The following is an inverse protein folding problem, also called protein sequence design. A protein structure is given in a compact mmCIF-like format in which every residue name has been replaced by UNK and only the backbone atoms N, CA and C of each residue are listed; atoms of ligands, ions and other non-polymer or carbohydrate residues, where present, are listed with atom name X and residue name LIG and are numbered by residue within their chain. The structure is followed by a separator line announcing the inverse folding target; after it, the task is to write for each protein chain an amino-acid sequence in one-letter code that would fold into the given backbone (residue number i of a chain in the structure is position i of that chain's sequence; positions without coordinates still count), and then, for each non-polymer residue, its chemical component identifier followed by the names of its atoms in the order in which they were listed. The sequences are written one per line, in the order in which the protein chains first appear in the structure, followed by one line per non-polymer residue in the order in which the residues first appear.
data_IF_182615472465
#
_entry.id   IF_182615472465
#
_cell.length_a   1.000
_cell.length_b   1.000
_cell.length_c   1.000
_cell.angle_alpha   90.00
_cell.angle_beta   90.00
_cell.angle_gamma   90.00
#
_symmetry.space_group_name_H-M   'P 1'
#
loop_
_entity.id
_entity.type
_entity.pdbx_description
1 polymer ?
#
# COMPACT_ATOMS: atom_id res chain seq x y z
N UNK A 1 4.77 12.23 -6.13
CA UNK A 1 5.49 10.78 -6.98
C UNK A 1 4.85 11.26 -8.02
N UNK A 2 3.72 11.02 -8.81
CA UNK A 2 3.14 10.96 -10.10
C UNK A 2 3.11 11.80 -10.90
N UNK A 3 2.95 13.52 -9.63
CA UNK A 3 3.34 14.84 -10.34
C UNK A 3 4.63 14.97 -10.76
N UNK A 4 5.60 14.78 -9.87
CA UNK A 4 6.97 15.23 -10.00
C UNK A 4 7.39 14.27 -10.78
N UNK A 5 7.09 13.15 -11.00
CA UNK A 5 7.61 11.63 -12.97
C UNK A 5 6.51 13.08 -13.92
N UNK A 6 5.49 13.49 -13.36
CA UNK A 6 4.86 14.19 -14.64
C UNK A 6 5.63 15.91 -14.96
N UNK A 7 6.00 16.35 -14.06
CA UNK A 7 7.24 17.25 -14.33
C UNK A 7 8.82 17.10 -14.61
N UNK A 8 8.96 16.00 -14.43
CA UNK A 8 10.23 15.80 -14.77
C UNK A 8 10.23 15.00 -16.30
N UNK A 9 9.16 14.91 -16.84
CA UNK A 9 8.96 14.29 -18.26
C UNK A 9 8.14 15.58 -18.87
N UNK A 10 8.37 16.63 -18.46
CA UNK A 10 8.15 18.23 -19.05
C UNK A 10 8.80 17.74 -20.43
N UNK A 11 10.08 16.96 -20.02
CA UNK A 11 11.27 17.49 -21.33
C UNK A 11 10.94 17.52 -22.83
N UNK A 12 9.71 16.25 -23.23
CA UNK A 12 9.55 16.45 -24.62
C UNK A 12 7.77 16.00 -24.77
N UNK A 13 6.77 16.66 -25.49
CA UNK A 13 5.64 16.29 -25.89
C UNK A 13 5.39 14.97 -26.58
N UNK A 14 6.42 14.24 -26.66
CA UNK A 14 6.25 13.27 -27.04
C UNK A 14 5.76 12.20 -26.16
N UNK A 15 4.25 11.57 -26.77
CA UNK A 15 3.41 10.18 -26.86
C UNK A 15 3.57 9.77 -25.47
N UNK A 16 2.88 9.98 -24.37
CA UNK A 16 2.80 9.26 -23.12
C UNK A 16 1.20 9.07 -23.54
N UNK A 17 0.43 7.88 -22.84
CA UNK A 17 -1.03 8.10 -22.59
C UNK A 17 -1.11 7.29 -20.76
N UNK A 18 -2.15 8.62 -20.01
CA UNK A 18 -2.03 8.79 -18.71
C UNK A 18 -3.70 8.03 -18.63
N UNK A 19 -3.44 7.53 -17.57
CA UNK A 19 -5.38 6.78 -17.22
C UNK A 19 -5.29 6.64 -16.08
N UNK A 20 -5.81 7.11 -15.01
CA UNK A 20 -6.88 6.36 -13.47
C UNK A 20 -7.40 5.77 -13.58
N UNK A 21 -7.49 4.37 -13.07
CA UNK A 21 -8.66 4.00 -13.16
C UNK A 21 -9.62 3.65 -12.05
N UNK A 22 -9.12 4.67 -10.82
CA UNK A 22 -10.21 5.33 -9.95
C UNK A 22 -11.05 6.18 -10.41
N UNK A 23 -11.11 6.93 -11.56
CA UNK A 23 -11.92 7.86 -12.23
C UNK A 23 -13.38 7.35 -12.34
N UNK A 24 -13.96 8.44 -11.72
CA UNK A 24 -15.61 7.72 -12.04
C UNK A 24 -16.08 7.42 -13.26
N UNK A 25 -15.64 7.88 -14.46
CA UNK A 25 -15.65 7.60 -16.04
C UNK A 25 -15.45 5.99 -16.42
N UNK A 26 -14.58 5.29 -15.55
CA UNK A 26 -13.98 4.48 -15.49
C UNK A 26 -14.59 3.22 -14.68
N UNK A 27 -16.01 3.29 -14.33
CA UNK A 27 -16.26 2.64 -13.12
C UNK A 27 -17.17 1.28 -13.99
N UNK A 28 -17.90 1.33 -15.02
CA UNK A 28 -17.92 0.56 -16.10
C UNK A 28 -17.05 -0.28 -17.32
N UNK A 29 -16.13 -0.05 -16.86
CA UNK A 29 -14.82 -0.45 -17.65
C UNK A 29 -14.73 -1.27 -17.53
N UNK A 30 -14.23 -2.81 -18.85
CA UNK A 30 -14.02 -3.91 -18.60
C UNK A 30 -13.01 -4.17 -19.43
N UNK A 31 -12.23 -5.65 -19.03
CA UNK A 31 -11.49 -5.97 -20.07
C UNK A 31 -11.26 -6.10 -21.39
N UNK A 32 -12.44 -5.80 -22.19
CA UNK A 32 -12.94 -5.96 -22.94
C UNK A 32 -12.55 -4.36 -24.08
N UNK A 33 -12.46 -3.14 -23.25
CA UNK A 33 -12.11 -2.17 -23.68
C UNK A 33 -10.76 -1.58 -23.70
N UNK A 34 -10.08 -2.50 -22.94
CA UNK A 34 -8.90 -2.38 -22.76
C UNK A 34 -8.24 -1.96 -24.35
N UNK A 35 -9.12 -2.38 -25.18
CA UNK A 35 -8.57 -2.48 -27.01
C UNK A 35 -8.72 -1.04 -27.39
N UNK A 36 -9.92 -0.16 -26.52
CA UNK A 36 -10.00 0.94 -27.08
C UNK A 36 -8.71 1.82 -26.87
N UNK A 37 -8.32 1.96 -25.81
CA UNK A 37 -6.90 2.55 -25.18
C UNK A 37 -6.15 2.65 -25.90
N UNK A 38 -5.62 1.42 -26.89
CA UNK A 38 -4.68 1.20 -27.89
C UNK A 38 -5.31 2.14 -29.31
N UNK A 39 -6.42 1.76 -29.68
CA UNK A 39 -6.47 2.70 -30.67
C UNK A 39 -6.72 4.33 -30.57
N UNK A 40 -7.29 4.51 -29.72
CA UNK A 40 -7.38 6.09 -28.97
C UNK A 40 -5.86 6.37 -29.28
N UNK A 41 -4.83 5.78 -28.59
CA UNK A 41 -3.49 6.17 -28.15
C UNK A 41 -2.66 6.16 -30.15
N UNK A 42 -3.22 5.44 -30.69
CA UNK A 42 -2.52 4.82 -31.96
C UNK A 42 -3.17 6.21 -33.16
N UNK A 43 -4.22 6.84 -32.50
CA UNK A 43 -5.28 8.46 -33.20
C UNK A 43 -4.24 9.09 -32.82
N UNK A 44 -3.91 9.65 -31.37
CA UNK A 44 -3.35 10.92 -30.84
C UNK A 44 -1.81 10.59 -31.25
N UNK A 45 -0.92 9.93 -31.62
CA UNK A 45 -0.08 9.82 -31.24
C UNK A 45 1.18 9.36 -32.76
N UNK A 46 1.54 10.10 -33.29
CA UNK A 46 2.51 9.43 -34.60
C UNK A 46 3.51 8.49 -34.07
N UNK A 47 3.97 7.93 -33.05
CA UNK A 47 4.84 7.38 -32.15
C UNK A 47 4.06 6.64 -31.03
N UNK A 48 4.88 5.17 -31.01
CA UNK A 48 4.67 4.26 -30.09
C UNK A 48 4.81 4.89 -28.90
N UNK A 49 3.66 5.15 -27.75
CA UNK A 49 3.50 5.93 -26.90
C UNK A 49 3.84 5.53 -25.61
N UNK A 50 4.52 5.75 -24.37
CA UNK A 50 4.15 5.30 -23.23
C UNK A 50 3.36 5.41 -22.41
N UNK A 51 2.91 4.08 -21.97
CA UNK A 51 1.29 4.16 -20.91
C UNK A 51 1.78 4.60 -19.73
N UNK A 52 1.15 4.93 -18.84
CA UNK A 52 0.89 5.31 -17.29
C UNK A 52 -0.53 4.46 -16.84
N UNK A 53 -0.48 3.53 -16.06
CA UNK A 53 -1.71 2.93 -15.59
C UNK A 53 -1.89 3.46 -14.18
N UNK A 54 -2.56 4.03 -13.93
CA UNK A 54 -2.63 4.35 -12.31
C UNK A 54 -4.00 3.61 -11.65
N UNK A 55 -3.74 2.72 -10.21
CA UNK A 55 -4.49 2.13 -9.97
C UNK A 55 -5.43 1.21 -10.50
N UNK A 56 -4.89 0.34 -11.34
CA UNK A 56 -5.03 -0.67 -12.75
C UNK A 56 -5.84 -1.79 -11.59
N UNK A 57 -5.80 -2.10 -10.46
CA UNK A 57 -5.85 -3.18 -10.19
C UNK A 57 -7.48 -3.13 -9.95
N UNK A 58 -7.87 -1.67 -10.26
CA UNK A 58 -9.32 -1.73 -9.75
C UNK A 58 -9.85 -3.06 -11.07
N UNK A 59 -9.83 -3.00 -12.22
CA UNK A 59 -10.25 -4.04 -13.59
C UNK A 59 -9.40 -4.91 -13.28
N UNK A 60 -10.45 -6.11 -13.06
CA UNK A 60 -10.02 -7.07 -13.11
C UNK A 60 -9.51 -8.03 -14.41
N UNK A 61 -8.35 -8.86 -14.07
CA UNK A 61 -7.48 -9.48 -15.49
C UNK A 61 -6.43 -8.50 -16.50
N UNK A 62 -6.84 -7.16 -15.97
CA UNK A 62 -5.60 -6.22 -16.52
C UNK A 62 -4.21 -6.84 -16.93
N UNK A 63 -3.62 -8.09 -15.80
CA UNK A 63 -2.44 -8.24 -16.27
C UNK A 63 -2.26 -8.46 -17.72
N UNK A 64 -3.17 -9.40 -18.02
CA UNK A 64 -3.18 -10.15 -19.69
C UNK A 64 -3.05 -9.30 -20.79
N UNK A 65 -3.66 -8.19 -20.32
CA UNK A 65 -3.78 -6.81 -21.05
C UNK A 65 -2.39 -5.97 -21.25
N UNK A 66 -1.16 -6.09 -20.47
CA UNK A 66 -0.21 -5.24 -19.89
C UNK A 66 0.90 -6.43 -20.31
N UNK A 67 0.47 -7.69 -20.04
CA UNK A 67 1.80 -8.41 -20.58
C UNK A 67 1.66 -8.24 -22.39
N UNK A 68 0.79 -8.44 -22.83
CA UNK A 68 -0.32 -8.46 -23.89
C UNK A 68 0.95 -7.21 -25.20
N UNK A 69 0.98 -5.99 -24.24
CA UNK A 69 1.37 -4.62 -24.42
C UNK A 69 2.79 -4.64 -24.37
N UNK A 70 3.80 -5.63 -23.31
CA UNK A 70 4.72 -5.59 -23.42
C UNK A 70 5.27 -6.66 -24.44
N UNK A 71 5.09 -8.13 -24.51
CA UNK A 71 4.79 -8.46 -25.68
C UNK A 71 5.28 -8.11 -26.97
N UNK A 72 4.43 -6.76 -27.19
CA UNK A 72 4.24 -5.96 -28.40
C UNK A 72 5.22 -4.32 -28.56
N UNK A 73 5.96 -4.99 -26.99
CA UNK A 73 7.37 -3.33 -27.35
C UNK A 73 6.71 -2.48 -27.03
N UNK A 74 5.43 -2.28 -26.44
CA UNK A 74 5.37 -1.17 -25.40
C UNK A 74 6.26 -1.35 -24.28
N UNK A 75 6.60 0.17 -23.86
CA UNK A 75 7.14 0.76 -21.95
C UNK A 75 5.43 0.68 -21.38
N UNK A 76 5.40 0.30 -20.24
CA UNK A 76 4.13 0.40 -19.82
C UNK A 76 4.57 0.64 -18.10
N UNK A 77 4.04 1.66 -17.70
CA UNK A 77 4.44 1.72 -16.02
C UNK A 77 2.88 1.96 -15.32
N UNK A 78 2.97 1.34 -14.29
CA UNK A 78 1.89 0.53 -13.66
C UNK A 78 1.98 1.39 -12.00
N UNK A 79 1.00 1.58 -11.50
CA UNK A 79 0.97 2.17 -10.20
C UNK A 79 -0.63 1.25 -9.62
N UNK A 80 -0.18 0.89 -8.46
CA UNK A 80 -1.70 0.23 -7.56
C UNK A 80 -1.33 0.50 -6.12
N UNK A 81 -2.36 0.54 -5.05
CA UNK A 81 -2.18 0.79 -3.96
C UNK A 81 -2.35 -0.10 -3.17
N UNK A 82 -2.48 -1.90 -3.52
CA UNK A 82 -2.46 -3.10 -2.84
C UNK A 82 -1.78 -4.14 -3.47
N UNK A 83 -1.56 -5.05 -2.07
CA UNK A 83 -0.01 -6.26 -1.67
C UNK A 83 -0.46 -6.93 -3.12
N UNK A 84 -1.86 -6.85 -3.81
CA UNK A 84 -1.90 -8.32 -5.20
C UNK A 84 -1.41 -7.56 -6.59
N UNK A 85 -1.09 -6.32 -6.41
CA UNK A 85 0.26 -5.82 -7.44
C UNK A 85 1.13 -6.74 -7.57
N UNK A 86 1.90 -7.09 -6.04
CA UNK A 86 2.88 -7.81 -6.22
C UNK A 86 2.47 -9.45 -6.25
N UNK A 87 1.25 -9.58 -6.24
CA UNK A 87 0.91 -11.33 -5.70
C UNK A 87 1.76 -12.20 -6.63
N UNK A 88 1.73 -13.32 -6.45
CA UNK A 88 2.22 -14.21 -7.50
C UNK A 88 1.56 -14.77 -8.50
N UNK A 89 0.22 -14.36 -8.39
CA UNK A 89 -0.44 -14.49 -9.78
C UNK A 89 -0.01 -13.41 -10.60
N UNK A 90 -0.13 -12.10 -10.43
CA UNK A 90 0.20 -10.75 -11.34
C UNK A 90 2.06 -11.18 -12.22
N UNK A 91 2.68 -12.06 -11.14
CA UNK A 91 4.14 -12.00 -11.05
C UNK A 91 4.00 -13.57 -12.08
N UNK A 92 3.27 -14.29 -11.73
CA UNK A 92 2.99 -15.35 -13.29
C UNK A 92 2.93 -15.16 -14.21
N UNK A 93 1.59 -14.54 -14.53
CA UNK A 93 1.16 -13.93 -15.92
C UNK A 93 1.86 -13.12 -16.28
N UNK A 94 2.76 -12.03 -16.04
CA UNK A 94 3.63 -10.71 -16.67
C UNK A 94 5.17 -12.13 -16.54
N UNK A 95 5.10 -13.30 -16.07
CA UNK A 95 6.45 -13.40 -16.30
C UNK A 95 7.94 -12.33 -16.22
N UNK A 96 8.87 -12.95 -16.86
CA UNK A 96 10.30 -12.05 -16.66
C UNK A 96 9.87 -10.67 -17.34
N UNK A 97 8.81 -10.13 -17.58
CA UNK A 97 8.25 -9.08 -18.43
C UNK A 97 8.32 -7.69 -17.52
N UNK A 98 8.45 -7.89 -16.51
CA UNK A 98 8.52 -6.95 -15.55
C UNK A 98 9.27 -6.47 -14.41
N UNK A 99 9.30 -5.11 -13.58
CA UNK A 99 10.35 -4.86 -12.44
C UNK A 99 9.25 -4.51 -11.77
N UNK A 100 8.83 -4.98 -10.74
CA UNK A 100 8.24 -4.34 -9.46
C UNK A 100 9.14 -3.57 -8.33
N UNK A 101 8.58 -2.52 -7.89
CA UNK A 101 9.00 -1.49 -6.74
C UNK A 101 7.81 -1.70 -5.79
N UNK A 102 8.35 -1.72 -4.66
CA UNK A 102 7.60 -1.70 -3.26
C UNK A 102 7.90 -0.40 -2.98
N UNK A 103 7.22 0.88 -2.87
CA UNK A 103 7.35 2.05 -2.38
C UNK A 103 7.01 2.10 -0.79
N UNK A 104 7.74 2.41 -0.17
CA UNK A 104 7.46 2.04 1.24
C UNK A 104 7.19 3.61 2.42
N UNK A 105 6.63 4.23 2.97
CA UNK A 105 6.75 5.65 3.84
C UNK A 105 8.05 5.68 4.04
N UNK A 106 8.92 6.74 4.23
CA UNK A 106 10.33 6.89 4.46
C UNK A 106 10.37 6.52 5.69
N UNK A 107 11.77 5.79 5.43
CA UNK A 107 12.47 5.33 6.35
C UNK A 107 13.20 6.42 7.29
N UNK A 108 13.35 5.87 8.74
CA UNK A 108 14.06 7.21 9.54
C UNK A 108 14.76 8.08 9.46
N UNK A 109 15.29 7.29 8.71
CA UNK A 109 16.85 7.99 7.70
C UNK A 109 16.52 9.05 6.58
N UNK A 110 15.41 8.66 6.12
CA UNK A 110 15.12 9.34 4.65
C UNK A 110 14.23 10.46 5.39
N UNK A 111 13.44 10.24 6.60
CA UNK A 111 12.65 11.49 7.42
C UNK A 111 13.63 12.37 7.61
N UNK A 112 14.68 12.05 8.03
CA UNK A 112 15.57 13.09 8.46
C UNK A 112 16.19 13.98 7.38
N UNK A 113 16.44 12.97 6.59
CA UNK A 113 16.78 13.83 5.11
C UNK A 113 15.74 14.76 4.43
N UNK A 114 14.70 14.18 4.46
CA UNK A 114 13.13 15.12 4.52
C UNK A 114 13.12 16.34 5.01
N UNK A 115 13.39 16.07 6.33
CA UNK A 115 13.62 17.09 7.24
C UNK A 115 14.71 18.58 7.32
N UNK A 116 15.53 18.13 6.25
CA UNK A 116 17.08 18.52 6.16
C UNK A 116 18.04 18.45 7.00
N UNK A 117 18.13 17.12 7.76
CA UNK A 117 18.62 17.33 8.99
C UNK A 117 19.43 16.04 8.63
N UNK A 118 21.25 16.66 8.53
CA UNK A 118 21.79 15.78 8.63
C UNK A 118 22.90 15.41 9.51
N UNK A 119 23.10 14.29 9.88
CA UNK A 119 23.69 13.79 10.72
C UNK A 119 25.01 13.90 11.11
N UNK A 120 25.84 14.35 12.07
CA UNK A 120 27.07 14.53 12.26
C UNK A 120 27.90 13.52 12.57
N UNK A 121 29.40 13.37 12.32
CA UNK A 121 29.94 12.59 13.07
C UNK A 121 30.30 12.78 14.74
N UNK A 122 29.95 11.33 15.13
CA UNK A 122 29.18 11.85 16.77
C UNK A 122 28.87 12.35 17.42
N UNK A 123 27.48 12.83 16.57
CA UNK A 123 26.06 13.18 16.82
C UNK A 123 26.16 13.03 18.80
N UNK A 124 25.70 11.56 18.68
CA UNK A 124 25.65 10.87 20.08
C UNK A 124 26.12 12.25 21.65
N UNK A 125 27.38 12.67 21.09
CA UNK A 125 27.79 13.18 22.22
C UNK A 125 27.62 14.69 22.15
N UNK A 126 26.75 14.58 21.08
CA UNK A 126 26.22 16.98 20.64
C UNK A 126 25.18 17.29 20.87
N UNK A 127 24.80 18.30 20.83
CA UNK A 127 23.32 18.89 21.09
C UNK A 127 22.22 18.19 20.18
N UNK A 128 22.64 17.41 18.78
CA UNK A 128 21.94 16.81 17.77
C UNK A 128 21.32 15.58 18.06
N UNK A 129 21.69 15.12 19.72
CA UNK A 129 21.01 14.12 19.97
C UNK A 129 19.74 14.45 20.63
N UNK A 130 19.54 15.60 21.26
CA UNK A 130 18.31 16.21 21.67
C UNK A 130 17.17 16.44 20.53
N UNK A 131 17.85 16.68 19.23
CA UNK A 131 16.93 16.90 18.01
C UNK A 131 16.34 15.62 17.45
N UNK A 132 17.38 14.91 17.24
CA UNK A 132 17.42 13.08 16.81
C UNK A 132 15.85 12.69 17.55
N UNK A 133 15.75 12.82 19.03
CA UNK A 133 14.90 12.44 19.80
C UNK A 133 13.77 13.02 19.69
N UNK A 134 13.54 14.10 19.58
CA UNK A 134 12.45 14.66 18.54
C UNK A 134 11.83 14.49 17.41
N UNK A 135 12.90 14.58 16.52
CA UNK A 135 11.97 13.83 15.28
C UNK A 135 12.01 12.53 15.55
N UNK A 136 12.60 11.27 16.12
CA UNK A 136 11.94 9.84 16.54
C UNK A 136 10.90 9.86 17.33
N UNK A 137 10.30 11.14 18.02
CA UNK A 137 9.10 11.03 18.80
C UNK A 137 8.11 11.50 17.90
N UNK A 138 8.11 12.26 16.92
CA UNK A 138 7.42 12.86 15.48
C UNK A 138 7.05 11.51 14.44
N UNK A 139 8.05 10.57 14.46
CA UNK A 139 8.00 9.71 13.36
C UNK A 139 7.70 8.52 14.06
N UNK A 140 7.51 8.65 15.18
CA UNK A 140 7.02 6.85 16.29
C UNK A 140 5.59 7.39 16.07
N UNK A 141 4.65 9.00 15.85
CA UNK A 141 3.70 9.18 16.47
C UNK A 141 3.09 9.22 15.62
N UNK A 142 3.81 9.83 14.12
CA UNK A 142 2.83 9.91 12.98
C UNK A 142 3.27 8.90 11.91
N UNK A 143 4.48 8.41 11.91
CA UNK A 143 5.07 7.39 10.96
C UNK A 143 6.06 7.98 9.84
N UNK A 144 5.97 7.74 8.89
CA UNK A 144 7.15 8.62 7.76
C UNK A 144 6.15 8.64 6.37
N UNK A 145 5.11 9.12 6.36
CA UNK A 145 4.58 9.42 5.26
C UNK A 145 5.04 11.04 4.65
N UNK A 146 5.55 11.07 3.85
CA UNK A 146 5.98 12.39 2.91
C UNK A 146 5.00 13.68 3.26
N UNK A 147 3.97 13.49 2.68
CA UNK A 147 2.49 14.48 2.94
C UNK A 147 2.37 14.80 3.78
N UNK A 148 2.74 13.89 5.20
CA UNK A 148 2.36 14.85 6.59
C UNK A 148 2.94 16.44 6.80
N UNK A 149 4.22 16.95 6.35
CA UNK A 149 4.64 17.62 6.23
C UNK A 149 3.68 18.97 5.69
N UNK A 150 2.73 18.30 4.68
CA UNK A 150 2.04 19.25 4.00
C UNK A 150 0.81 19.86 4.71
N UNK A 151 0.64 19.14 6.12
CA UNK A 151 -0.47 19.30 6.52
C UNK A 151 -0.44 19.73 8.11
N UNK A 152 -1.35 20.89 8.02
CA UNK A 152 -0.98 21.30 10.03
C UNK A 152 -1.61 20.08 10.66
N UNK A 153 -2.41 19.17 10.65
CA UNK A 153 -2.68 18.40 11.63
C UNK A 153 -2.78 17.08 11.05
N UNK A 154 -1.46 16.58 11.56
CA UNK A 154 -0.78 15.02 10.79
C UNK A 154 -1.83 14.09 11.11
N UNK A 155 -2.56 14.38 12.25
CA UNK A 155 -3.48 12.93 12.79
C UNK A 155 -4.58 12.78 11.90
N UNK A 156 -5.51 14.18 11.71
CA UNK A 156 -6.77 14.46 10.98
C UNK A 156 -6.03 13.33 9.67
N UNK A 157 -5.01 14.17 9.01
CA UNK A 157 -4.88 13.17 7.23
C UNK A 157 -4.66 11.58 7.65
N UNK A 158 -3.77 10.96 8.59
CA UNK A 158 -3.72 10.24 8.73
C UNK A 158 -4.77 9.30 8.96
N UNK A 159 -6.02 10.01 9.86
CA UNK A 159 -7.22 9.32 10.32
C UNK A 159 -7.80 9.22 8.68
N UNK A 160 -7.86 10.29 7.72
CA UNK A 160 -9.00 9.91 6.88
C UNK A 160 -7.79 8.92 5.68
N UNK A 161 -6.67 8.63 5.70
CA UNK A 161 -5.96 7.35 5.25
C UNK A 161 -6.23 6.63 5.71
N UNK A 162 -6.21 6.03 7.05
CA UNK A 162 -7.01 4.98 7.44
C UNK A 162 -8.49 4.68 7.17
N UNK A 163 -9.22 5.41 7.06
CA UNK A 163 -10.56 5.84 7.02
C UNK A 163 -10.57 5.59 5.17
N UNK A 164 -10.33 5.94 4.29
CA UNK A 164 -9.95 5.10 3.09
C UNK A 164 -9.62 3.57 2.76
N UNK A 165 -8.51 3.19 3.62
CA UNK A 165 -8.28 2.11 3.30
C UNK A 165 -9.24 1.15 3.69
N UNK A 166 -9.83 1.54 4.86
CA UNK A 166 -10.33 0.69 5.65
C UNK A 166 -12.00 0.41 5.39
N UNK A 167 -12.20 1.56 4.50
CA UNK A 167 -14.12 1.36 4.03
C UNK A 167 -13.92 1.02 2.30
N UNK A 168 -12.58 1.66 1.60
CA UNK A 168 -12.49 1.57 0.44
C UNK A 168 -11.72 0.08 0.44
N UNK A 169 -10.63 -0.20 0.80
CA UNK A 169 -9.79 -1.50 0.35
C UNK A 169 -10.06 -2.64 1.31
N UNK A 170 -10.68 -2.47 2.55
CA UNK A 170 -11.20 -3.59 3.26
C UNK A 170 -12.55 -3.98 3.20
N UNK A 171 -13.41 -2.73 3.54
CA UNK A 171 -14.89 -3.59 3.71
C UNK A 171 -15.66 -3.70 2.18
N UNK A 172 -15.73 -2.63 1.60
CA UNK A 172 -15.88 -2.37 0.12
C UNK A 172 -15.54 -3.63 -0.62
N UNK A 173 -14.54 -3.56 -1.03
CA UNK A 173 -13.52 -4.74 -1.73
C UNK A 173 -13.82 -6.38 -1.49
N UNK A 174 -14.25 -6.60 -0.26
CA UNK A 174 -14.11 -7.69 0.33
C UNK A 174 -15.65 -7.98 0.89
N UNK A 175 -16.95 -7.16 0.27
CA UNK A 175 -17.94 -7.55 0.99
C UNK A 175 -18.27 -7.35 2.25
N UNK A 176 -17.49 -6.94 3.49
CA UNK A 176 -17.53 -7.07 4.46
C UNK A 176 -18.79 -6.79 5.29
N UNK A 177 -19.47 -7.82 5.76
CA UNK A 177 -20.85 -7.55 6.08
C UNK A 177 -20.73 -7.29 8.20
N UNK A 178 -19.42 -7.73 8.54
CA UNK A 178 -19.55 -7.62 9.94
C UNK A 178 -18.44 -6.53 10.41
N UNK A 179 -18.72 -4.95 10.33
CA UNK A 179 -17.52 -4.27 10.39
C UNK A 179 -17.00 -4.09 11.63
N UNK A 180 -18.30 -4.74 13.06
CA UNK A 180 -17.81 -4.63 14.30
C UNK A 180 -16.25 -5.36 15.10
N UNK A 181 -16.87 -6.45 14.23
CA UNK A 181 -15.43 -7.46 14.11
C UNK A 181 -14.49 -7.27 14.40
N UNK A 182 -14.24 -6.28 12.37
CA UNK A 182 -13.36 -6.04 11.71
C UNK A 182 -12.68 -5.01 12.76
N UNK A 183 -13.92 -4.44 13.29
CA UNK A 183 -13.20 -2.85 14.12
C UNK A 183 -12.78 -3.42 15.47
N UNK A 184 -12.75 -4.16 15.95
CA UNK A 184 -12.08 -5.04 16.90
C UNK A 184 -11.22 -5.73 17.03
N UNK A 185 -10.87 -6.67 16.06
CA UNK A 185 -9.35 -6.56 15.47
C UNK A 185 -8.72 -5.86 15.54
N UNK A 186 -8.95 -4.94 14.30
CA UNK A 186 -8.11 -3.88 14.21
C UNK A 186 -7.47 -3.37 15.51
N UNK A 187 -8.40 -2.74 16.68
CA UNK A 187 -8.09 -2.22 17.48
C UNK A 187 -7.39 -3.37 18.74
N UNK A 188 -7.32 -4.54 18.49
CA UNK A 188 -6.16 -5.16 19.12
C UNK A 188 -4.88 -5.22 19.04
N UNK A 189 -5.16 -5.56 17.29
CA UNK A 189 -3.94 -5.56 16.71
C UNK A 189 -3.07 -4.15 16.70
N UNK A 190 -4.32 -3.01 17.37
CA UNK A 190 -3.28 -1.30 17.61
C UNK A 190 -2.97 -1.47 19.02
N UNK A 191 -3.57 -2.18 20.30
CA UNK A 191 -3.19 -2.32 21.59
C UNK A 191 -1.92 -3.33 21.77
N UNK A 192 -1.85 -4.25 20.87
CA UNK A 192 -1.01 -5.06 20.78
C UNK A 192 0.66 -4.91 20.14
N UNK A 193 0.79 -3.57 19.43
CA UNK A 193 1.78 -3.47 18.82
C UNK A 193 3.13 -3.29 19.34
N UNK A 194 4.21 -4.13 19.39
CA UNK A 194 5.10 -4.51 19.93
C UNK A 194 5.02 -6.00 20.99
N UNK A 195 3.91 -6.25 20.91
CA UNK A 195 3.82 -7.56 21.78
C UNK A 195 3.01 -8.66 20.26
N UNK A 196 3.47 -10.03 20.86
CA UNK A 196 3.40 -10.84 20.28
C UNK A 196 1.52 -11.37 20.15
N UNK A 197 1.00 -11.54 19.34
CA UNK A 197 -0.62 -11.78 19.60
C UNK A 197 -1.10 -13.35 19.03
N UNK A 198 -1.78 -13.59 19.46
CA UNK A 198 -2.43 -15.18 18.59
C UNK A 198 -3.37 -14.88 18.34
N UNK A 199 -3.97 -16.21 17.38
CA UNK A 199 -5.40 -15.82 16.38
C UNK A 199 -6.34 -15.91 18.13
N UNK A 200 -6.11 -16.83 18.79
CA UNK A 200 -6.81 -17.22 20.31
C UNK A 200 -7.19 -16.25 21.42
N UNK A 201 -6.23 -15.32 21.49
CA UNK A 201 -6.23 -13.99 22.26
C UNK A 201 -7.06 -12.88 21.33
N UNK A 202 -7.28 -13.07 20.49
CA UNK A 202 -8.41 -11.80 19.34
C UNK A 202 -9.76 -12.44 19.35
N UNK A 203 -10.04 -13.77 19.38
CA UNK A 203 -11.28 -14.65 19.03
C UNK A 203 -11.57 -14.71 21.02
N UNK A 204 -10.87 -14.60 21.82
CA UNK A 204 -11.68 -14.69 23.04
C UNK A 204 -11.87 -13.43 23.88
N UNK A 205 -11.26 -12.20 22.75
CA UNK A 205 -11.68 -10.77 23.06
C UNK A 205 -12.77 -10.46 22.66
N UNK A 206 -13.16 -10.90 21.07
CA UNK A 206 -14.68 -10.59 20.49
C UNK A 206 -15.50 -11.84 21.38
N UNK A 207 -14.89 -12.72 21.77
CA UNK A 207 -16.10 -13.71 22.78
C UNK A 207 -16.39 -12.71 24.04
N UNK A 208 -15.45 -11.93 24.51
CA UNK A 208 -16.35 -11.09 25.74
C UNK A 208 -16.77 -10.07 25.30
N UNK A 209 -17.06 -9.48 24.42
CA UNK A 209 -17.94 -8.89 23.78
C UNK A 209 -19.61 -9.12 23.54
N UNK A 210 -19.21 -10.31 23.67
CA UNK A 210 -20.98 -10.81 23.19
C UNK A 210 -20.79 -11.38 21.50
N UNK A 211 -20.21 -11.61 21.00
CA UNK A 211 -19.79 -11.31 19.45
C UNK A 211 -19.45 -13.42 19.16
N UNK A 212 -19.73 -13.65 18.44
CA UNK A 212 -18.80 -14.74 17.35
C UNK A 212 -18.28 -14.60 16.46
N UNK A 213 -17.35 -15.17 16.39
CA UNK A 213 -16.25 -15.10 14.63
C UNK A 213 -15.61 -16.94 15.01
N UNK A 214 -16.13 -17.55 13.62
CA UNK A 214 -14.60 -18.36 13.17
C UNK A 214 -13.53 -18.12 12.91
N UNK A 215 -12.78 -19.46 13.16
CA UNK A 215 -10.96 -18.57 12.58
C UNK A 215 -10.89 -18.26 11.21
N UNK A 216 -12.01 -19.23 10.45
CA UNK A 216 -11.40 -19.02 9.24
C UNK A 216 -11.64 -17.20 8.65
N UNK A 217 -13.14 -16.88 8.90
CA UNK A 217 -13.37 -15.33 9.15
C UNK A 217 -12.24 -14.09 9.90
N UNK A 218 -11.60 -14.86 10.86
CA UNK A 218 -10.38 -14.51 11.14
C UNK A 218 -9.05 -13.83 10.65
N UNK A 219 -9.19 -15.40 9.78
CA UNK A 219 -7.75 -15.28 9.27
C UNK A 219 -8.37 -14.58 7.48
N UNK A 220 -9.24 -14.78 6.97
CA UNK A 220 -9.73 -13.70 5.91
C UNK A 220 -9.57 -12.44 6.29
N UNK A 221 -10.16 -11.71 7.40
CA UNK A 221 -10.37 -10.45 8.05
C UNK A 221 -8.32 -10.08 7.75
N UNK A 222 -7.42 -10.87 8.23
CA UNK A 222 -5.67 -10.44 8.58
C UNK A 222 -5.73 -10.65 6.91
N UNK A 223 -6.05 -11.21 6.29
CA UNK A 223 -5.36 -11.50 5.09
C UNK A 223 -5.94 -10.17 4.26
N UNK A 224 -6.72 -9.63 4.30
CA UNK A 224 -7.63 -8.92 3.78
C UNK A 224 -7.27 -7.23 4.05
N UNK A 225 -6.42 -7.20 5.44
CA UNK A 225 -5.77 -6.06 6.06
C UNK A 225 -4.27 -6.12 5.40
N UNK A 226 -3.45 -7.00 5.33
CA UNK A 226 -2.34 -7.40 5.01
C UNK A 226 -2.67 -7.05 3.11
N UNK A 227 -3.19 -7.62 2.42
CA UNK A 227 -3.64 -7.23 1.13
C UNK A 227 -4.04 -5.09 0.89
N UNK A 228 -4.77 -4.94 2.00
CA UNK A 228 -4.63 -3.20 2.00
C UNK A 228 -3.94 -2.43 2.61
N UNK A 229 -2.49 -3.27 3.01
CA UNK A 229 -1.20 -2.95 3.89
C UNK A 229 -1.55 -2.03 4.60
N UNK A 230 -2.40 -2.48 5.44
CA UNK A 230 -2.59 -1.69 6.78
C UNK A 230 -1.96 -2.38 8.17
N UNK A 231 -1.65 -3.76 7.67
CA UNK A 231 -0.68 -4.23 8.92
C UNK A 231 0.14 -5.34 8.10
N UNK A 232 1.04 -5.44 8.73
CA UNK A 232 2.75 -6.28 8.31
C UNK A 232 2.71 -7.59 9.66
N UNK A 233 3.01 -8.70 9.33
CA UNK A 233 4.12 -9.21 10.03
C UNK A 233 5.33 -9.21 10.06
N UNK A 234 6.10 -9.03 11.35
CA UNK A 234 7.64 -9.58 11.70
C UNK A 234 7.71 -10.89 12.41
N UNK A 235 8.40 -12.01 11.70
CA UNK A 235 8.12 -13.21 11.81
C UNK A 235 9.85 -13.19 12.81
N UNK A 236 9.76 -14.31 14.24
CA UNK A 236 11.05 -13.98 14.86
C UNK A 236 11.88 -15.74 13.76
N UNK A 237 12.62 -15.01 13.14
CA UNK A 237 13.52 -16.14 12.51
C UNK A 237 14.11 -17.22 13.03
N UNK A 238 14.50 -16.52 14.81
CA UNK A 238 15.15 -17.61 16.05
C UNK A 238 13.92 -18.08 16.33
N UNK A 239 12.74 -18.19 16.48
CA UNK A 239 11.55 -19.18 16.95
C UNK A 239 11.66 -20.48 15.87
N UNK A 240 10.64 -22.09 17.07
CA UNK A 240 10.63 -22.72 16.17
C UNK A 240 9.42 -22.46 14.99
N UNK A 241 9.38 -23.05 14.09
CA UNK A 241 8.60 -23.04 13.17
C UNK A 241 7.17 -22.72 13.86
N UNK A 242 6.71 -23.92 14.61
CA UNK A 242 5.31 -23.82 15.17
C UNK A 242 5.20 -22.74 15.79
N UNK A 243 5.64 -21.90 16.77
CA UNK A 243 5.69 -20.34 16.98
C UNK A 243 5.91 -19.90 15.76
N UNK A 244 6.57 -19.58 14.73
CA UNK A 244 6.48 -18.44 13.91
C UNK A 244 5.16 -18.32 13.03
N UNK A 245 4.39 -19.73 13.41
CA UNK A 245 2.76 -19.96 12.75
C UNK A 245 1.92 -19.60 13.70
N UNK A 246 2.00 -19.55 15.34
CA UNK A 246 1.19 -19.75 15.74
C UNK A 246 1.18 -18.17 16.46
N UNK A 247 2.03 -17.46 16.58
CA UNK A 247 2.49 -16.34 16.96
C UNK A 247 3.12 -15.32 15.97
N UNK A 248 2.45 -14.31 15.63
CA UNK A 248 2.73 -12.96 15.13
C UNK A 248 2.93 -12.33 15.56
N UNK A 249 4.23 -10.78 15.49
CA UNK A 249 4.25 -9.91 15.83
C UNK A 249 3.50 -9.07 14.80
N UNK A 250 2.52 -8.59 14.86
CA UNK A 250 1.29 -7.61 14.00
C UNK A 250 1.81 -6.52 14.06
N UNK A 251 2.31 -5.41 13.41
CA UNK A 251 2.62 -4.30 13.55
C UNK A 251 1.34 -3.59 12.15
N UNK A 252 0.62 -2.45 12.96
CA UNK A 252 -0.21 -1.39 12.35
C UNK A 252 0.49 -0.35 11.31
N UNK A 253 0.66 -0.57 9.75
CA UNK A 253 0.52 0.52 9.12
C UNK A 253 -0.04 0.84 8.41
N UNK A 254 -0.18 2.25 8.09
CA UNK A 254 -1.00 2.83 6.95
C UNK A 254 -0.04 2.96 5.45
N UNK A 255 -0.35 3.05 4.10
CA UNK A 255 0.37 3.29 3.57
C UNK A 255 -0.51 3.74 1.80
N UNK A 256 0.17 5.20 1.75
CA UNK A 256 -0.63 5.54 0.41
C UNK A 256 0.72 5.79 -0.48
N UNK A 257 0.38 5.44 -1.58
CA UNK A 257 1.16 5.61 -2.81
C UNK A 257 1.20 6.77 -3.65
#
# INVERSE_FOLDING_TARGET
MVNELKQTLKGDRNSFVYINFEDERFIEFEVADFDLIVECAKELNTEKPVFYFDEIQNIDGWEKFVRRLADTNYRVLITGSNAKMLSKEVSSVLGGRFFSHEMLPLSFKEFLDFNSFSLKRNYEYSDQRFKIKEFFGQFLHYGGFPELFKFSNPREYLSNIYMKVFYGDVIARNNIQNEHILKLLIKKLAESVNNETSINRIKNLIKSTGAKVGNNTLFDYLDYLYDSYLIYSIENFTSPFSEKESKKNIILSIREF
#
